data_IF_829807060004
#
_entry.id   IF_829807060004
#
_cell.length_a   1.000
_cell.length_b   1.000
_cell.length_c   1.000
_cell.angle_alpha   90.00
_cell.angle_beta   90.00
_cell.angle_gamma   90.00
#
_symmetry.space_group_name_H-M   'P 1'
#
loop_
_entity.id
_entity.type
_entity.pdbx_description
1 polymer ?
#
# COMPACT_ATOMS: atom_id res chain seq x y z
N UNK A 1 5.83 30.49 -2.41
CA UNK A 1 4.57 30.51 -1.79
C UNK A 1 4.32 31.05 0.17
N UNK A 2 3.40 31.89 0.17
CA UNK A 2 3.35 32.22 1.81
C UNK A 2 2.93 31.03 2.32
N UNK A 3 3.35 31.53 3.75
CA UNK A 3 2.99 30.16 4.59
C UNK A 3 1.20 30.49 4.80
N UNK A 4 0.65 31.53 4.69
CA UNK A 4 -0.48 31.58 5.21
C UNK A 4 -1.59 31.23 3.55
N UNK A 5 -0.83 31.29 2.71
CA UNK A 5 -1.56 30.58 0.96
C UNK A 5 -1.22 29.40 1.22
N UNK A 6 -0.46 28.51 1.95
CA UNK A 6 -0.59 27.41 1.78
C UNK A 6 -1.35 27.11 2.47
N UNK A 7 -1.53 27.36 4.35
CA UNK A 7 -2.70 26.76 4.83
C UNK A 7 -4.09 27.22 3.85
N UNK A 8 -4.05 27.98 3.50
CA UNK A 8 -5.55 28.30 2.64
C UNK A 8 -5.78 27.24 1.63
N UNK A 9 -4.81 27.00 0.72
CA UNK A 9 -5.08 26.04 -0.20
C UNK A 9 -4.68 24.33 0.17
N UNK A 10 -4.19 24.05 0.94
CA UNK A 10 -4.41 22.56 1.87
C UNK A 10 -5.50 22.33 2.29
N UNK A 11 -6.27 23.73 3.13
CA UNK A 11 -7.59 23.32 3.94
C UNK A 11 -8.67 23.43 3.03
N UNK A 12 -8.59 24.15 1.76
CA UNK A 12 -9.69 24.27 0.65
C UNK A 12 -9.62 22.87 -0.12
N UNK A 13 -8.65 22.29 -0.55
CA UNK A 13 -8.32 21.23 -1.14
C UNK A 13 -9.15 19.75 -0.23
N UNK A 14 -8.25 20.08 0.97
CA UNK A 14 -8.92 18.89 2.13
C UNK A 14 -10.85 18.87 1.77
N UNK A 15 -11.26 20.08 1.79
CA UNK A 15 -12.59 19.60 1.80
C UNK A 15 -13.50 19.52 0.05
N UNK A 16 -12.32 19.45 -0.47
CA UNK A 16 -12.93 19.22 -2.21
C UNK A 16 -12.97 20.42 -2.36
N UNK A 17 -13.26 21.48 -2.35
CA UNK A 17 -13.38 22.81 -2.78
C UNK A 17 -12.28 23.17 -3.79
N UNK A 18 -11.67 22.80 -4.18
CA UNK A 18 -10.60 23.37 -5.54
C UNK A 18 -10.86 22.35 -6.84
N UNK A 19 -10.46 23.14 -7.75
CA UNK A 19 -10.66 22.08 -8.96
C UNK A 19 -9.75 22.38 -10.23
N UNK A 20 -9.24 21.31 -10.91
CA UNK A 20 -8.29 21.82 -12.26
C UNK A 20 -7.09 22.54 -11.28
N UNK A 21 -6.54 23.68 -12.11
CA UNK A 21 -5.04 24.06 -11.43
C UNK A 21 -4.94 23.99 -10.11
N UNK A 22 -5.50 24.52 -9.30
CA UNK A 22 -5.63 24.78 -8.05
C UNK A 22 -5.47 23.37 -7.33
N UNK A 23 -6.16 22.75 -7.76
CA UNK A 23 -5.86 21.30 -7.23
C UNK A 23 -4.36 20.30 -7.67
N UNK A 24 -4.04 21.02 -8.84
CA UNK A 24 -2.71 20.14 -9.44
C UNK A 24 -1.84 20.62 -8.88
N UNK A 25 -1.94 22.06 -8.34
CA UNK A 25 -1.00 22.96 -7.53
C UNK A 25 -0.78 22.06 -6.25
N UNK A 26 -2.14 22.07 -5.59
CA UNK A 26 -1.82 21.03 -4.25
C UNK A 26 -1.32 19.79 -4.08
N UNK A 27 -1.55 18.62 -5.13
CA UNK A 27 -0.93 17.96 -5.76
C UNK A 27 0.70 17.47 -6.05
N UNK A 28 0.74 18.70 -6.60
CA UNK A 28 2.56 19.02 -6.84
C UNK A 28 3.14 19.76 -5.57
N UNK A 29 2.58 20.33 -4.61
CA UNK A 29 3.03 20.32 -2.84
C UNK A 29 3.23 19.76 -1.99
N UNK A 30 2.26 18.71 -2.33
CA UNK A 30 2.17 17.24 -1.43
C UNK A 30 3.57 16.48 -1.68
N UNK A 31 3.59 16.41 -3.14
CA UNK A 31 4.67 15.53 -3.67
C UNK A 31 5.68 15.93 -3.63
N UNK A 32 6.10 17.16 -3.62
CA UNK A 32 7.58 17.80 -3.67
C UNK A 32 7.96 18.07 -2.13
N UNK A 33 7.24 18.59 -1.20
CA UNK A 33 7.46 18.96 -0.19
C UNK A 33 6.89 17.67 1.35
N UNK A 34 7.11 16.88 1.75
CA UNK A 34 6.77 15.97 3.14
C UNK A 34 6.26 16.53 4.11
N UNK A 35 6.75 18.13 4.73
CA UNK A 35 6.35 19.01 5.42
C UNK A 35 4.82 19.69 5.23
N UNK A 36 4.25 19.35 3.79
CA UNK A 36 2.80 19.91 3.55
C UNK A 36 1.45 18.77 3.56
N UNK A 37 2.44 17.33 4.34
CA UNK A 37 1.50 16.39 4.25
C UNK A 37 1.04 16.03 5.40
N UNK A 38 1.76 16.80 6.51
CA UNK A 38 0.89 16.64 7.95
C UNK A 38 -0.22 17.49 8.01
N UNK A 39 -0.10 18.75 7.80
CA UNK A 39 -0.80 19.81 7.98
C UNK A 39 -2.63 19.41 7.04
N UNK A 40 -2.17 19.15 5.42
CA UNK A 40 -3.23 18.20 4.75
C UNK A 40 -3.87 17.08 5.42
N UNK A 41 -3.48 15.77 6.60
CA UNK A 41 -3.82 14.91 6.96
C UNK A 41 -4.41 15.09 7.97
N UNK A 42 -4.47 16.83 8.78
CA UNK A 42 -5.11 16.87 10.03
C UNK A 42 -6.10 17.93 9.46
N UNK A 43 -6.31 18.55 7.92
CA UNK A 43 -7.78 19.12 7.42
C UNK A 43 -8.42 18.01 6.54
N UNK A 44 -7.96 17.13 6.44
CA UNK A 44 -8.82 15.98 6.10
C UNK A 44 -9.15 14.95 7.24
N UNK A 45 -9.03 15.17 8.60
CA UNK A 45 -9.03 14.32 9.42
C UNK A 45 -10.32 15.29 10.05
N UNK A 46 -10.52 16.65 10.11
CA UNK A 46 -11.27 17.48 10.21
C UNK A 46 -12.72 17.60 9.16
N UNK A 47 -12.07 17.39 7.83
CA UNK A 47 -12.95 17.33 7.00
C UNK A 47 -13.79 15.87 7.18
N UNK A 48 -13.85 15.03 7.46
CA UNK A 48 -14.72 13.69 7.89
C UNK A 48 -15.20 13.96 8.97
N UNK A 49 -14.51 14.71 10.20
CA UNK A 49 -15.69 15.03 11.04
C UNK A 49 -16.26 15.61 10.89
N UNK A 50 -16.70 16.62 10.23
CA UNK A 50 -17.81 17.79 9.56
C UNK A 50 -18.46 16.38 8.75
N UNK A 51 -17.96 15.47 7.96
CA UNK A 51 -19.13 14.51 7.29
C UNK A 51 -19.87 13.55 8.07
N UNK A 52 -19.44 12.77 9.10
CA UNK A 52 -20.15 12.27 10.12
C UNK A 52 -21.30 13.04 10.90
N UNK A 53 -21.44 14.51 11.06
CA UNK A 53 -22.40 15.39 11.70
C UNK A 53 -23.65 15.73 10.38
N UNK A 54 -23.26 15.39 8.92
CA UNK A 54 -24.10 15.69 8.02
C UNK A 54 -25.54 14.78 8.19
N UNK A 55 -26.45 14.94 8.06
CA UNK A 55 -27.94 13.79 7.73
C UNK A 55 -27.60 13.06 6.60
N UNK A 56 -27.35 11.69 6.80
CA UNK A 56 -27.42 10.67 6.47
C UNK A 56 -28.92 10.23 5.33
N UNK A 57 -28.30 10.65 4.48
CA UNK A 57 -30.14 10.20 2.87
C UNK A 57 -29.86 8.77 3.32
N UNK A 58 -30.81 8.26 3.60
CA UNK A 58 -31.32 6.74 3.14
C UNK A 58 -30.64 6.62 1.35
N UNK A 59 -30.22 6.15 1.51
CA UNK A 59 -29.43 5.40 -0.11
C UNK A 59 -30.78 4.37 -0.39
N UNK A 60 -30.46 4.37 -2.05
CA UNK A 60 -31.80 3.39 -2.55
C UNK A 60 -31.59 1.98 -2.31
N UNK A 61 -32.08 1.52 -2.01
CA UNK A 61 -32.07 0.14 -2.17
C UNK A 61 -31.54 -0.66 -3.22
N UNK A 62 -31.98 -0.03 -3.80
CA UNK A 62 -31.53 -0.57 -6.15
C UNK A 62 -30.36 -0.23 -6.06
N UNK A 63 -29.48 0.81 -5.53
CA UNK A 63 -28.14 0.97 -5.71
C UNK A 63 -27.05 -0.04 -5.01
N UNK A 64 -27.43 -0.26 -3.63
CA UNK A 64 -26.99 -0.79 -2.55
C UNK A 64 -26.85 -2.49 -3.70
N UNK A 65 -27.63 -2.91 -4.18
CA UNK A 65 -27.62 -4.21 -4.69
C UNK A 65 -26.79 -4.44 -6.02
N UNK A 66 -27.07 -3.06 -6.82
CA UNK A 66 -26.34 -2.66 -8.05
C UNK A 66 -24.86 -2.55 -7.66
N UNK A 67 -24.40 -2.23 -6.74
CA UNK A 67 -22.96 -1.85 -6.13
C UNK A 67 -22.41 -2.93 -5.51
N UNK A 68 -23.38 -4.08 -4.88
CA UNK A 68 -22.61 -5.34 -4.44
C UNK A 68 -22.54 -6.47 -5.32
N UNK A 69 -23.64 -6.14 -6.50
CA UNK A 69 -23.17 -7.06 -7.78
C UNK A 69 -21.68 -6.48 -8.82
N UNK A 70 -21.58 -5.50 -8.50
CA UNK A 70 -20.25 -4.60 -9.21
C UNK A 70 -18.65 -4.82 -8.30
N UNK A 71 -19.04 -4.81 -7.21
CA UNK A 71 -18.45 -5.58 -6.45
C UNK A 71 -17.30 -6.89 -6.46
N UNK A 72 -18.73 -8.01 -6.70
CA UNK A 72 -18.62 -9.17 -6.71
C UNK A 72 -18.25 -9.44 -7.87
N UNK A 73 -18.24 -8.57 -8.78
CA UNK A 73 -17.96 -9.29 -10.13
C UNK A 73 -16.08 -8.93 -10.27
N UNK A 74 -15.43 -7.51 -9.48
CA UNK A 74 -14.16 -7.39 -9.24
C UNK A 74 -13.62 -8.18 -8.89
N UNK A 75 -13.83 -9.17 -7.97
CA UNK A 75 -13.36 -9.95 -7.32
C UNK A 75 -11.91 -10.66 -7.77
N UNK A 76 -10.76 -10.80 -7.58
CA UNK A 76 -9.40 -11.30 -8.90
C UNK A 76 -9.88 -12.60 -8.04
N UNK A 77 -9.80 -13.92 -9.37
CA UNK A 77 -9.31 -14.60 -9.35
C UNK A 77 -8.41 -15.32 -8.16
N UNK A 78 -8.12 -15.94 -7.29
CA UNK A 78 -6.80 -15.98 -6.63
C UNK A 78 -6.10 -16.96 -7.58
N UNK A 79 -5.00 -16.14 -7.84
CA UNK A 79 -4.04 -16.60 -8.57
C UNK A 79 -3.33 -17.37 -7.70
N UNK A 80 -3.43 -18.79 -7.89
CA UNK A 80 -2.85 -20.13 -7.32
C UNK A 80 -1.44 -20.24 -8.36
N UNK A 81 -0.37 -19.41 -8.56
CA UNK A 81 0.74 -19.72 -8.65
C UNK A 81 1.32 -19.14 -7.54
N UNK A 82 2.45 -20.15 -6.82
CA UNK A 82 3.26 -20.22 -7.32
C UNK A 82 3.95 -21.05 -6.08
N UNK A 83 3.46 -22.78 -5.31
CA UNK A 83 4.08 -23.76 -4.17
C UNK A 83 4.98 -23.92 -5.05
N UNK A 84 5.22 -24.26 -6.42
CA UNK A 84 6.23 -25.27 -6.94
C UNK A 84 7.85 -24.54 -7.31
N UNK A 85 7.60 -23.25 -7.24
CA UNK A 85 8.80 -22.69 -7.06
C UNK A 85 9.32 -22.60 -6.03
N UNK A 86 8.85 -22.41 -4.96
CA UNK A 86 9.17 -22.50 -3.10
C UNK A 86 9.39 -23.77 -3.11
N UNK A 87 8.53 -24.68 -3.19
CA UNK A 87 9.74 -26.06 -3.16
C UNK A 87 10.71 -26.53 -3.73
N UNK A 88 11.16 -26.12 -4.81
CA UNK A 88 11.85 -26.13 -5.75
C UNK A 88 13.46 -25.65 -5.13
N UNK A 89 13.15 -24.14 -4.36
CA UNK A 89 14.29 -23.59 -4.07
C UNK A 89 14.97 -23.83 -2.62
N UNK A 90 13.65 -24.94 -2.03
CA UNK A 90 13.58 -25.33 -0.55
C UNK A 90 14.94 -26.74 -0.88
N UNK A 91 14.35 -27.49 -1.96
CA UNK A 91 15.22 -28.90 -2.15
C UNK A 91 16.62 -28.36 -2.80
N UNK A 92 16.85 -27.30 -3.62
CA UNK A 92 18.04 -26.91 -4.10
C UNK A 92 18.74 -26.54 -2.51
N UNK A 93 18.29 -25.79 -1.69
CA UNK A 93 19.45 -25.56 -0.64
C UNK A 93 19.75 -26.66 0.38
N UNK A 94 18.37 -27.53 0.65
CA UNK A 94 19.45 -28.60 1.09
C UNK A 94 20.42 -29.64 0.13
N UNK A 95 19.87 -29.59 -0.74
CA UNK A 95 21.19 -30.22 -1.99
C UNK A 95 22.76 -29.42 -1.82
N UNK A 96 22.72 -28.12 -1.60
CA UNK A 96 24.20 -27.55 -1.35
C UNK A 96 24.67 -27.44 -0.09
N UNK A 97 23.65 -27.69 0.83
CA UNK A 97 23.98 -28.24 2.42
C UNK A 97 24.65 -29.54 1.83
N UNK A 98 23.90 -30.69 2.14
CA UNK A 98 24.67 -31.66 1.63
C UNK A 98 25.90 -32.09 0.94
N UNK A 99 26.02 -31.58 -0.01
CA UNK A 99 27.23 -31.60 -0.58
C UNK A 99 28.36 -30.53 -0.15
N UNK A 100 28.09 -29.73 0.54
CA UNK A 100 28.89 -29.08 1.72
C UNK A 100 29.22 -29.97 3.17
N UNK A 101 28.84 -30.44 3.47
CA UNK A 101 29.00 -31.21 4.73
C UNK A 101 29.71 -32.34 3.89
N UNK A 102 29.31 -33.21 3.57
CA UNK A 102 30.33 -34.33 2.50
C UNK A 102 31.61 -34.11 2.44
N UNK A 103 31.88 -33.23 1.64
CA UNK A 103 33.40 -32.44 1.57
C UNK A 103 33.74 -31.99 2.90
N UNK A 104 33.40 -31.47 3.84
CA UNK A 104 33.80 -31.00 4.99
C UNK A 104 34.15 -32.40 5.90
N UNK A 105 33.56 -33.35 5.68
CA UNK A 105 33.71 -34.43 6.63
C UNK A 105 34.86 -35.34 6.06
N UNK A 106 34.97 -35.68 4.57
CA UNK A 106 36.25 -35.88 3.67
C UNK A 106 37.47 -35.30 4.03
N UNK A 107 37.51 -33.88 4.15
CA UNK A 107 38.40 -32.98 3.98
C UNK A 107 39.26 -33.60 5.56
N UNK A 108 38.03 -33.66 6.99
CA UNK A 108 38.89 -34.06 8.11
C UNK A 108 39.19 -35.49 8.62
N UNK A 109 38.79 -36.23 8.06
CA UNK A 109 39.30 -37.83 8.00
C UNK A 109 40.74 -37.77 7.10
N UNK A 110 41.16 -37.04 6.18
CA UNK A 110 42.55 -36.99 5.54
C UNK A 110 43.47 -36.09 6.47
N UNK A 111 42.72 -35.53 7.07
CA UNK A 111 43.91 -34.91 7.99
C UNK A 111 44.31 -35.35 9.33
N UNK A 112 43.21 -36.34 9.80
CA UNK A 112 43.27 -37.53 11.01
C UNK A 112 44.31 -38.60 10.91
N UNK A 113 44.67 -38.48 9.29
CA UNK A 113 45.34 -40.09 9.22
C UNK A 113 46.15 -39.77 8.44
N UNK A 114 46.80 -38.49 8.76
CA UNK A 114 48.99 -38.18 8.78
C UNK A 114 49.54 -38.05 10.03
#
# INVERSE_FOLDING_TARGET
>A
MRPQEREELLAAYALDALSGPEADEVEALVAGDPEAAEPLAAYREIADLIGLEAPLRRTDPALRERMLQSAQRMRPTPTRRFPALRVAAVAAALAVLAIGVSWGVGLQRSIDTL
#
